data_IF_728343103923
#
_entry.id   IF_728343103923
#
_cell.length_a   1.000
_cell.length_b   1.000
_cell.length_c   1.000
_cell.angle_alpha   90.00
_cell.angle_beta   90.00
_cell.angle_gamma   90.00
#
_symmetry.space_group_name_H-M   'P 1'
#
loop_
_entity.id
_entity.type
_entity.pdbx_description
1 polymer ?
#
# COMPACT_ATOMS: atom_id res chain seq x y z
N UNK A 1 -17.93 2.37 -1.22
CA UNK A 1 -16.94 3.47 -1.85
C UNK A 1 -15.48 2.34 -1.90
N UNK A 2 -14.92 2.46 -2.86
CA UNK A 2 -13.86 1.27 -2.95
C UNK A 2 -12.83 2.00 -2.50
N UNK A 3 -12.81 1.97 -0.91
CA UNK A 3 -11.62 2.19 -0.19
C UNK A 3 -10.25 1.97 -0.18
N UNK A 4 -9.95 1.03 -1.06
CA UNK A 4 -8.65 0.01 -1.51
C UNK A 4 -7.84 0.64 -2.17
N UNK A 5 -8.29 1.65 -3.69
CA UNK A 5 -7.97 2.30 -4.56
C UNK A 5 -7.42 3.86 -4.17
N UNK A 6 -8.43 4.13 -3.28
CA UNK A 6 -8.31 5.42 -2.40
C UNK A 6 -7.38 5.61 -0.94
N UNK A 7 -6.90 4.67 -0.11
CA UNK A 7 -6.07 4.48 0.41
C UNK A 7 -4.64 4.18 -0.40
N UNK A 8 -4.65 3.33 -1.32
CA UNK A 8 -3.50 3.02 -2.32
C UNK A 8 -2.81 4.79 -2.95
N UNK A 9 -4.18 5.66 -3.54
CA UNK A 9 -3.76 6.53 -3.58
C UNK A 9 -3.02 8.01 -2.91
N UNK A 10 -3.91 8.12 -1.86
CA UNK A 10 -3.93 8.62 -0.61
C UNK A 10 -1.74 8.42 0.07
N UNK A 11 -1.70 6.77 -0.02
CA UNK A 11 -0.16 6.66 -0.10
C UNK A 11 0.71 6.97 -1.21
N UNK A 12 0.50 6.85 -2.24
CA UNK A 12 1.20 7.33 -3.31
C UNK A 12 1.44 9.41 -2.98
N UNK A 13 0.39 9.69 -2.44
CA UNK A 13 0.30 11.85 -2.30
C UNK A 13 0.92 11.96 -1.03
N UNK A 14 0.62 10.66 -0.10
CA UNK A 14 1.41 10.94 1.27
C UNK A 14 3.10 10.83 1.19
N UNK A 15 3.44 9.81 -0.01
CA UNK A 15 5.08 10.04 -0.16
C UNK A 15 5.47 10.94 -0.62
N UNK A 16 5.27 11.01 -2.08
CA UNK A 16 4.85 12.13 -3.12
C UNK A 16 5.34 13.63 -2.18
N UNK A 17 4.66 13.93 -0.87
CA UNK A 17 4.96 15.12 -0.03
C UNK A 17 6.05 15.17 0.51
N UNK A 18 6.64 13.67 1.09
CA UNK A 18 7.60 13.23 2.00
C UNK A 18 8.80 13.19 1.60
N UNK A 19 9.33 12.65 0.45
CA UNK A 19 10.15 11.88 -0.49
C UNK A 19 10.22 12.78 -1.68
N UNK A 20 9.65 13.47 -2.68
CA UNK A 20 9.53 14.06 -3.72
C UNK A 20 9.68 12.69 -4.69
N UNK A 21 10.05 13.11 -5.89
CA UNK A 21 10.80 12.36 -7.17
C UNK A 21 12.21 12.55 -7.12
N UNK A 22 12.93 11.22 -6.00
CA UNK A 22 14.52 11.44 -6.14
C UNK A 22 15.30 11.36 -7.42
N UNK A 23 14.75 10.71 -8.49
CA UNK A 23 15.31 10.72 -9.69
C UNK A 23 15.19 11.62 -10.57
N UNK A 24 13.95 12.17 -10.10
CA UNK A 24 13.97 13.64 -10.97
C UNK A 24 14.89 14.55 -10.77
N UNK A 25 15.08 15.00 -9.45
CA UNK A 25 16.08 15.68 -8.48
C UNK A 25 17.37 15.18 -8.45
N UNK A 26 17.58 14.06 -8.88
CA UNK A 26 19.03 13.50 -9.48
C UNK A 26 19.25 14.40 -10.93
N UNK A 27 18.68 13.60 -11.53
CA UNK A 27 18.62 14.70 -12.98
C UNK A 27 18.48 15.47 -13.45
N UNK A 28 17.88 16.52 -12.51
CA UNK A 28 18.17 17.98 -12.46
C UNK A 28 19.64 18.25 -11.88
N UNK A 29 20.11 17.79 -10.94
CA UNK A 29 21.23 17.63 -10.33
C UNK A 29 22.28 17.76 -11.38
N UNK A 30 22.29 16.66 -11.90
CA UNK A 30 23.57 16.64 -13.06
C UNK A 30 23.45 16.93 -14.27
N UNK A 31 22.48 17.93 -14.72
CA UNK A 31 22.33 18.33 -16.08
C UNK A 31 22.69 19.49 -15.65
N UNK A 32 22.09 20.39 -14.43
CA UNK A 32 23.24 21.55 -13.81
C UNK A 32 24.97 21.08 -13.79
N UNK A 33 25.04 19.96 -13.63
CA UNK A 33 26.91 19.86 -13.17
C UNK A 33 27.32 20.07 -14.48
N UNK A 34 26.69 19.49 -15.62
CA UNK A 34 27.46 19.25 -16.81
C UNK A 34 27.18 20.25 -18.01
N UNK A 35 26.07 21.24 -17.45
CA UNK A 35 25.99 22.93 -18.37
C UNK A 35 24.93 22.30 -19.02
N UNK A 36 23.68 21.07 -19.40
CA UNK A 36 23.07 21.01 -20.30
C UNK A 36 21.86 21.78 -19.87
N UNK A 37 21.17 22.39 -20.74
CA UNK A 37 19.85 23.20 -20.52
C UNK A 37 18.68 21.96 -20.51
N UNK A 38 19.08 20.90 -20.93
CA UNK A 38 17.49 19.86 -21.33
C UNK A 38 17.70 18.89 -20.06
N UNK A 39 16.62 19.01 -19.22
CA UNK A 39 17.15 18.49 -17.89
C UNK A 39 16.44 16.63 -18.19
N UNK A 40 15.71 16.42 -19.00
CA UNK A 40 14.75 15.41 -19.14
C UNK A 40 14.44 14.64 -20.47
N UNK A 41 14.04 13.84 -20.69
CA UNK A 41 13.56 13.24 -22.09
C UNK A 41 12.60 12.84 -22.06
N UNK A 42 12.31 12.11 -22.97
CA UNK A 42 10.66 11.33 -23.35
C UNK A 42 11.43 9.63 -22.70
N UNK A 43 12.19 9.47 -23.20
CA UNK A 43 12.94 7.97 -22.17
C UNK A 43 13.18 8.49 -20.50
N UNK A 44 12.93 9.52 -19.93
CA UNK A 44 13.27 9.65 -18.69
C UNK A 44 11.40 9.07 -17.80
N UNK A 45 10.60 9.29 -18.42
CA UNK A 45 9.12 9.43 -18.44
C UNK A 45 8.78 7.87 -17.31
N UNK A 46 9.77 7.06 -17.87
CA UNK A 46 8.87 5.55 -17.27
C UNK A 46 10.20 5.23 -15.92
N UNK A 47 10.98 5.92 -15.80
CA UNK A 47 11.61 6.42 -14.21
C UNK A 47 11.26 6.89 -13.44
N UNK A 48 10.91 8.27 -13.87
CA UNK A 48 10.18 8.98 -13.37
C UNK A 48 8.64 8.47 -12.81
N UNK A 49 7.89 8.25 -13.37
CA UNK A 49 6.55 7.40 -13.25
C UNK A 49 6.93 6.20 -12.25
N UNK A 50 7.99 5.22 -12.25
CA UNK A 50 8.16 4.08 -11.22
C UNK A 50 9.02 4.66 -10.31
N UNK A 51 9.79 5.88 -10.05
CA UNK A 51 9.93 6.20 -8.92
C UNK A 51 8.83 7.07 -7.70
N UNK A 52 8.01 8.16 -8.56
CA UNK A 52 6.98 8.83 -8.08
C UNK A 52 5.70 7.58 -7.40
N UNK A 53 5.08 6.23 -8.06
CA UNK A 53 4.62 5.43 -7.44
C UNK A 53 5.34 4.62 -6.77
N UNK A 54 6.11 3.22 -7.31
CA UNK A 54 6.49 2.30 -7.25
C UNK A 54 7.44 2.59 -5.61
N UNK A 55 8.63 3.40 -6.32
CA UNK A 55 9.76 4.09 -5.46
C UNK A 55 9.55 4.66 -4.01
N UNK A 56 8.00 5.25 -4.10
CA UNK A 56 7.81 5.96 -3.06
C UNK A 56 6.73 5.43 -1.67
N UNK A 57 6.02 4.12 -2.68
CA UNK A 57 5.61 3.38 -2.04
C UNK A 57 6.03 2.15 -1.41
N UNK A 58 7.24 1.93 -1.52
CA UNK A 58 8.19 1.15 -1.46
C UNK A 58 9.19 1.51 0.10
N UNK A 59 9.23 3.28 -0.11
CA UNK A 59 10.28 4.09 0.68
C UNK A 59 9.38 3.69 2.31
N UNK A 60 8.08 4.45 1.92
CA UNK A 60 6.91 4.62 3.02
C UNK A 60 6.80 2.36 3.77
N UNK A 61 6.93 1.86 3.13
CA UNK A 61 6.76 0.48 3.46
C UNK A 61 7.61 0.06 4.18
N UNK A 62 9.12 0.32 3.91
CA UNK A 62 10.10 0.42 4.76
C UNK A 62 10.61 0.77 6.36
N UNK A 63 9.53 2.32 6.13
CA UNK A 63 9.38 2.73 7.13
C UNK A 63 8.35 2.56 8.18
N UNK A 64 7.75 0.88 7.28
CA UNK A 64 6.40 1.20 8.04
C UNK A 64 5.01 2.11 8.08
N UNK A 65 5.48 3.12 6.94
CA UNK A 65 4.09 3.91 7.43
C UNK A 65 3.31 4.09 6.38
N UNK A 66 3.29 2.95 5.26
CA UNK A 66 1.89 2.64 4.75
C UNK A 66 0.52 2.12 5.46
N UNK A 67 -0.18 3.01 5.10
CA UNK A 67 -1.80 3.01 5.83
C UNK A 67 -2.77 2.51 4.56
N UNK A 68 -3.52 2.15 5.67
CA UNK A 68 -4.63 0.96 4.09
C UNK A 68 -5.42 -0.24 5.14
N UNK A 69 -6.08 -1.19 4.95
CA UNK A 69 -6.43 -1.93 5.41
C UNK A 69 -5.47 -3.05 5.10
N UNK A 70 -5.98 -3.97 7.15
CA UNK A 70 -5.36 -4.97 7.02
C UNK A 70 -5.96 -6.14 6.51
N UNK A 71 -5.14 -7.31 5.58
CA UNK A 71 -6.16 -8.66 5.34
C UNK A 71 -6.02 -9.21 6.70
N UNK A 72 -7.23 -9.67 7.08
CA UNK A 72 -7.25 -10.48 8.46
C UNK A 72 -7.31 -11.65 7.53
N UNK A 73 -6.14 -12.56 8.10
CA UNK A 73 -6.27 -14.74 7.70
C UNK A 73 -6.56 -15.47 8.76
N UNK A 74 -7.21 -16.44 8.55
CA UNK A 74 -6.82 -17.81 9.34
C UNK A 74 -6.47 -18.88 8.70
N UNK A 75 -5.21 -19.72 9.54
CA UNK A 75 -4.69 -20.73 8.69
C UNK A 75 -5.58 -22.26 9.60
N UNK A 76 -6.01 -22.78 8.60
CA UNK A 76 -6.38 -23.90 8.51
C UNK A 76 -5.88 -25.31 7.55
N UNK A 77 -5.50 -26.37 8.04
CA UNK A 77 -5.22 -27.45 7.48
C UNK A 77 -3.98 -27.24 6.33
N UNK A 78 -3.04 -26.25 6.95
CA UNK A 78 -2.10 -25.46 6.56
C UNK A 78 -2.50 -24.52 5.17
N UNK A 79 -3.53 -24.27 4.72
CA UNK A 79 -4.33 -23.30 3.86
C UNK A 79 -4.58 -21.79 4.82
N UNK A 80 -4.68 -20.86 3.76
CA UNK A 80 -5.09 -19.64 4.30
C UNK A 80 -5.87 -19.10 3.85
N UNK A 81 -7.40 -18.81 4.95
CA UNK A 81 -8.87 -18.59 4.54
C UNK A 81 -8.86 -17.00 4.62
N UNK A 82 -8.30 -16.23 3.29
CA UNK A 82 -8.81 -14.95 3.64
C UNK A 82 -9.62 -14.28 4.17
N UNK A 83 -10.17 -13.68 5.42
CA UNK A 83 -11.72 -13.62 6.03
C UNK A 83 -12.33 -12.36 5.37
N UNK A 84 -11.27 -11.18 5.95
CA UNK A 84 -11.89 -9.84 5.34
C UNK A 84 -10.50 -8.54 5.53
N UNK A 85 -11.47 -8.06 4.77
CA UNK A 85 -10.24 -6.47 4.87
C UNK A 85 -10.81 -5.64 6.59
N UNK A 86 -10.04 -5.20 6.97
CA UNK A 86 -10.39 -4.12 8.37
C UNK A 86 -9.31 -2.76 8.37
N UNK A 87 -9.92 -2.02 8.77
CA UNK A 87 -8.60 -0.61 8.61
C UNK A 87 -8.11 -0.54 10.08
N UNK A 88 -7.08 -0.22 9.91
CA UNK A 88 -6.49 0.42 11.53
C UNK A 88 -7.08 0.77 12.25
N UNK A 89 -8.09 1.54 12.22
CA UNK A 89 -9.20 2.48 13.22
C UNK A 89 -10.33 1.40 13.71
N UNK A 90 -10.82 0.12 12.93
CA UNK A 90 -11.99 -0.64 13.15
C UNK A 90 -11.01 -1.18 14.68
N UNK A 91 -12.06 -1.22 15.69
CA UNK A 91 -11.95 -2.35 16.59
C UNK A 91 -12.13 -3.82 16.69
N UNK A 92 -11.19 -4.38 17.23
CA UNK A 92 -11.56 -5.62 17.58
C UNK A 92 -13.16 -6.48 17.36
N UNK A 93 -13.94 -5.93 18.04
CA UNK A 93 -15.03 -6.28 18.01
C UNK A 93 -15.84 -5.83 16.66
N UNK A 94 -15.06 -5.00 15.81
CA UNK A 94 -15.89 -4.69 14.38
C UNK A 94 -15.41 -5.80 13.43
N UNK A 95 -14.21 -6.12 13.70
CA UNK A 95 -13.63 -6.99 12.29
C UNK A 95 -14.25 -8.27 12.88
N UNK A 96 -14.32 -8.75 14.34
CA UNK A 96 -14.70 -10.11 14.53
C UNK A 96 -16.41 -10.19 14.36
N UNK A 97 -17.18 -9.21 14.35
CA UNK A 97 -18.57 -9.10 13.76
C UNK A 97 -18.45 -9.29 12.33
N UNK A 98 -17.81 -8.66 11.54
CA UNK A 98 -17.30 -8.83 10.12
C UNK A 98 -17.24 -10.40 9.52
N UNK A 99 -16.48 -11.05 9.86
CA UNK A 99 -15.92 -12.38 9.69
C UNK A 99 -17.56 -12.94 10.93
N UNK A 100 -18.14 -12.83 11.49
CA UNK A 100 -19.28 -13.78 12.41
C UNK A 100 -20.16 -13.58 11.40
N UNK A 101 -20.68 -12.47 10.72
CA UNK A 101 -21.58 -11.92 9.84
C UNK A 101 -21.80 -12.50 8.44
N UNK A 102 -20.31 -13.17 7.95
CA UNK A 102 -20.32 -13.58 6.93
C UNK A 102 -19.67 -15.02 6.88
N UNK A 103 -18.08 -15.06 7.24
CA UNK A 103 -17.03 -16.37 7.24
C UNK A 103 -17.82 -17.41 7.68
N UNK A 104 -18.31 -17.19 8.71
CA UNK A 104 -18.51 -18.61 9.64
C UNK A 104 -19.92 -19.51 9.23
N UNK A 105 -20.25 -18.92 8.38
CA UNK A 105 -21.71 -19.54 7.66
C UNK A 105 -20.97 -20.48 6.80
N UNK A 106 -20.33 -19.50 6.11
CA UNK A 106 -19.44 -20.48 4.82
C UNK A 106 -18.35 -21.24 5.18
N UNK A 107 -17.23 -21.06 6.06
CA UNK A 107 -16.53 -22.11 6.69
C UNK A 107 -16.81 -22.49 8.57
N UNK A 108 -17.32 -23.08 8.60
CA UNK A 108 -17.98 -23.49 10.39
C UNK A 108 -17.16 -23.52 11.06
N UNK A 109 -15.26 -24.48 10.99
CA UNK A 109 -14.03 -24.51 11.56
C UNK A 109 -13.74 -23.68 12.13
N UNK A 110 -14.07 -22.60 11.67
CA UNK A 110 -13.64 -21.09 12.07
C UNK A 110 -13.69 -20.60 13.33
N UNK A 111 -15.57 -21.48 13.79
CA UNK A 111 -16.08 -21.09 15.51
C UNK A 111 -14.68 -22.02 16.19
N UNK A 112 -14.10 -22.79 16.05
CA UNK A 112 -13.48 -23.30 16.36
C UNK A 112 -11.91 -23.15 16.66
N UNK A 113 -11.65 -22.20 16.12
CA UNK A 113 -10.26 -21.83 15.81
C UNK A 113 -10.18 -20.33 16.54
N UNK A 114 -11.46 -19.68 16.31
CA UNK A 114 -11.92 -18.03 16.44
C UNK A 114 -12.84 -17.75 18.04
N UNK A 115 -12.23 -18.83 19.05
CA UNK A 115 -12.78 -18.52 20.21
C UNK A 115 -12.55 -17.60 21.55
#
# INVERSE_FOLDING_TARGET
>A
MDVSISGLAQNVKNALNNYSIPYFEQRIMDAKKSGEEQYVTAEDVHHIVNDLVTGNLQRRREEQKTTGEWLIYAIHENIKYYLCLAKHSDSDDDIRNKINSSCILEFPFLREILK
#
